data_IF_527173303838
#
_entry.id   IF_527173303838
#
_cell.length_a   1.000
_cell.length_b   1.000
_cell.length_c   1.000
_cell.angle_alpha   90.00
_cell.angle_beta   90.00
_cell.angle_gamma   90.00
#
_symmetry.space_group_name_H-M   'P 1'
#
loop_
_entity.id
_entity.type
_entity.pdbx_description
1 polymer ?
#
# COMPACT_ATOMS: atom_id res chain seq x y z
N UNK A 1 -27.14 -17.06 -6.36
CA UNK A 1 -26.31 -18.17 -6.97
C UNK A 1 -24.97 -18.19 -7.96
N UNK A 2 -24.31 -16.84 -7.58
CA UNK A 2 -23.38 -16.29 -8.31
C UNK A 2 -21.91 -15.82 -8.00
N UNK A 3 -21.60 -15.55 -6.39
CA UNK A 3 -20.56 -15.20 -5.81
C UNK A 3 -19.45 -15.92 -5.98
N UNK A 4 -19.82 -17.41 -5.66
CA UNK A 4 -18.80 -18.55 -5.78
C UNK A 4 -18.35 -18.78 -6.84
N UNK A 5 -19.12 -18.86 -8.19
CA UNK A 5 -18.56 -17.99 -9.51
C UNK A 5 -17.43 -17.17 -9.83
N UNK A 6 -18.53 -15.91 -9.19
CA UNK A 6 -17.18 -14.71 -9.53
C UNK A 6 -15.66 -14.59 -8.62
N UNK A 7 -16.08 -15.56 -7.47
CA UNK A 7 -15.13 -15.79 -6.59
C UNK A 7 -13.58 -16.56 -7.69
N UNK A 8 -14.69 -17.43 -7.83
CA UNK A 8 -13.22 -18.38 -9.33
C UNK A 8 -13.22 -18.05 -10.45
N UNK A 9 -13.63 -16.74 -11.30
CA UNK A 9 -13.45 -15.93 -11.97
C UNK A 9 -12.21 -14.97 -11.59
N UNK A 10 -12.75 -14.46 -10.70
CA UNK A 10 -11.96 -13.45 -10.23
C UNK A 10 -9.96 -14.10 -10.22
N UNK A 11 -10.14 -15.21 -9.13
CA UNK A 11 -9.30 -15.87 -8.59
C UNK A 11 -8.45 -16.14 -10.20
N UNK A 12 -8.84 -17.11 -11.06
CA UNK A 12 -8.47 -17.27 -11.99
C UNK A 12 -8.03 -16.11 -12.52
N UNK A 13 -8.81 -15.22 -12.75
CA UNK A 13 -8.24 -14.16 -13.68
C UNK A 13 -6.62 -13.24 -13.26
N UNK A 14 -6.71 -13.24 -11.75
CA UNK A 14 -5.85 -12.83 -10.85
C UNK A 14 -4.47 -13.88 -10.78
N UNK A 15 -5.20 -14.83 -10.76
CA UNK A 15 -3.62 -16.26 -11.38
C UNK A 15 -3.13 -15.70 -12.80
N UNK A 16 -3.24 -15.76 -13.67
CA UNK A 16 -3.03 -15.77 -14.76
C UNK A 16 -2.53 -14.31 -15.26
N UNK A 17 -2.89 -13.22 -14.78
CA UNK A 17 -2.42 -11.86 -15.06
C UNK A 17 -0.93 -11.59 -14.30
N UNK A 18 -0.93 -12.61 -13.51
CA UNK A 18 0.71 -12.97 -12.75
C UNK A 18 1.69 -14.34 -13.33
N UNK A 19 0.80 -15.14 -13.95
CA UNK A 19 1.31 -15.87 -14.59
C UNK A 19 2.13 -15.92 -15.97
N UNK A 20 1.17 -14.94 -16.77
CA UNK A 20 1.68 -14.86 -18.24
C UNK A 20 2.58 -13.75 -18.18
N UNK A 21 2.87 -13.08 -17.27
CA UNK A 21 4.27 -12.55 -17.47
C UNK A 21 5.35 -13.17 -17.30
N UNK A 22 5.13 -13.77 -15.67
CA UNK A 22 6.21 -15.06 -15.57
C UNK A 22 6.75 -16.58 -16.62
N UNK A 23 5.94 -16.54 -17.27
CA UNK A 23 5.96 -18.16 -18.48
C UNK A 23 6.15 -16.95 -19.47
N UNK A 24 5.64 -16.20 -20.22
CA UNK A 24 6.13 -15.01 -21.50
C UNK A 24 7.34 -14.96 -21.28
N UNK A 25 7.84 -14.78 -20.02
CA UNK A 25 9.60 -14.09 -19.77
C UNK A 25 10.19 -14.91 -19.42
N UNK A 26 9.63 -16.28 -19.00
CA UNK A 26 10.97 -17.38 -18.48
C UNK A 26 11.69 -17.54 -19.44
N UNK A 27 12.11 -17.97 -20.73
CA UNK A 27 13.30 -18.02 -21.53
C UNK A 27 13.70 -16.44 -21.76
N UNK A 28 13.72 -15.40 -21.71
CA UNK A 28 14.48 -13.82 -21.70
C UNK A 28 15.34 -13.73 -20.54
N UNK A 29 16.46 -12.97 -20.60
CA UNK A 29 17.12 -13.06 -20.01
C UNK A 29 16.74 -11.20 -19.45
N UNK A 30 16.44 -11.07 -18.06
CA UNK A 30 15.37 -9.91 -17.90
C UNK A 30 17.06 -8.42 -17.84
N UNK A 31 16.05 -7.53 -18.50
CA UNK A 31 17.32 -6.27 -18.80
C UNK A 31 17.45 -5.84 -16.97
N UNK A 32 18.76 -5.69 -16.96
CA UNK A 32 19.14 -5.36 -15.18
C UNK A 32 18.12 -3.78 -14.78
N UNK A 33 17.90 -3.18 -15.93
CA UNK A 33 17.45 -1.73 -15.43
C UNK A 33 15.51 -2.60 -14.92
N UNK A 34 15.14 -3.43 -15.33
CA UNK A 34 13.91 -3.77 -15.23
C UNK A 34 13.42 -4.33 -13.74
N UNK A 35 14.79 -5.49 -13.45
CA UNK A 35 15.04 -6.16 -12.37
C UNK A 35 14.98 -5.00 -11.31
N UNK A 36 15.75 -3.81 -10.97
CA UNK A 36 16.21 -2.52 -10.39
C UNK A 36 14.83 -2.19 -9.99
N UNK A 37 13.88 -1.57 -11.38
CA UNK A 37 12.87 -1.55 -11.23
C UNK A 37 11.50 -1.81 -10.20
N UNK A 38 12.00 -3.59 -11.04
CA UNK A 38 10.84 -4.40 -9.60
C UNK A 38 10.79 -4.49 -8.32
N UNK A 39 12.20 -3.92 -7.78
CA UNK A 39 12.60 -3.68 -6.27
C UNK A 39 11.96 -3.13 -5.60
N UNK A 40 11.77 -2.02 -6.43
CA UNK A 40 11.22 -0.46 -5.97
C UNK A 40 9.89 -0.32 -5.84
N UNK A 41 9.23 -1.62 -6.67
CA UNK A 41 7.50 -2.03 -6.61
C UNK A 41 7.16 -1.84 -5.27
N UNK A 42 7.40 -2.69 -4.52
CA UNK A 42 7.22 -2.71 -3.48
C UNK A 42 6.98 -1.67 -2.44
N UNK A 43 7.55 -0.67 -2.46
CA UNK A 43 8.35 -0.02 -1.48
C UNK A 43 7.31 1.35 -2.12
N UNK A 44 7.66 1.45 -3.38
CA UNK A 44 6.61 2.46 -4.12
C UNK A 44 5.17 2.59 -3.92
N UNK A 45 4.90 1.25 -4.33
CA UNK A 45 3.32 0.79 -3.53
C UNK A 45 2.53 0.94 -2.38
N UNK A 46 3.37 0.98 -1.40
CA UNK A 46 3.43 0.96 0.14
C UNK A 46 2.83 2.60 0.05
N UNK A 47 3.90 3.20 -0.28
CA UNK A 47 3.68 4.66 -0.66
C UNK A 47 2.41 5.30 -1.06
N UNK A 48 2.05 4.50 -2.59
CA UNK A 48 0.83 4.64 -3.47
C UNK A 48 -0.28 4.40 -2.71
N UNK A 49 -0.16 3.32 -1.65
CA UNK A 49 -1.49 2.87 -1.06
C UNK A 49 -1.79 3.97 0.03
N UNK A 50 -1.02 4.25 0.97
CA UNK A 50 -0.95 5.50 1.98
C UNK A 50 -1.75 6.70 1.26
N UNK A 51 -1.37 6.87 0.04
CA UNK A 51 -1.99 8.22 -0.33
C UNK A 51 -3.03 7.83 -0.52
N UNK A 52 -3.61 6.84 -1.42
CA UNK A 52 -4.82 6.49 -1.68
C UNK A 52 -5.64 6.43 -0.58
N UNK A 53 -5.35 6.19 0.54
CA UNK A 53 -6.02 6.26 1.39
C UNK A 53 -6.39 7.16 2.22
N UNK A 54 -5.66 8.27 1.96
CA UNK A 54 -5.73 9.65 2.65
C UNK A 54 -7.11 10.32 1.10
N UNK A 55 -7.09 10.24 -0.31
CA UNK A 55 -7.74 10.75 -0.99
C UNK A 55 -8.95 10.25 -1.32
N UNK A 56 -9.95 10.26 -1.48
CA UNK A 56 -11.11 9.81 -1.93
C UNK A 56 -10.98 9.01 -3.08
N UNK A 57 -12.35 8.10 -3.86
CA UNK A 57 -12.15 7.92 -5.30
C UNK A 57 -12.88 9.15 -6.40
N UNK A 58 -13.22 10.63 -5.55
CA UNK A 58 -13.48 11.53 -6.18
C UNK A 58 -12.15 12.53 -6.61
N UNK A 59 -11.23 12.25 -5.71
CA UNK A 59 -10.45 12.89 -5.88
C UNK A 59 -10.49 13.93 -5.04
N UNK A 60 -11.09 14.03 -3.74
CA UNK A 60 -11.02 14.51 -2.69
C UNK A 60 -10.43 14.37 -2.03
N UNK A 61 -9.25 15.66 -1.35
CA UNK A 61 -7.77 14.82 -0.27
C UNK A 61 -8.88 15.05 1.47
N UNK A 62 -8.91 13.85 2.08
CA UNK A 62 -9.84 13.57 3.03
C UNK A 62 -8.50 13.77 4.31
N UNK A 63 -7.86 15.13 4.23
CA UNK A 63 -7.25 15.41 5.00
C UNK A 63 -7.80 16.11 6.21
N UNK A 64 -7.81 15.44 7.30
CA UNK A 64 -8.31 16.26 8.87
C UNK A 64 -7.18 15.75 9.17
N UNK A 65 -7.30 16.83 10.24
CA UNK A 65 -6.18 16.69 11.18
C UNK A 65 -5.39 15.80 12.24
N UNK A 66 -6.65 14.79 11.92
CA UNK A 66 -6.26 13.20 12.96
C UNK A 66 -5.73 12.40 11.74
N UNK A 67 -5.63 12.56 10.64
CA UNK A 67 -4.60 11.94 9.21
C UNK A 67 -3.13 12.45 8.97
N UNK A 68 -2.83 13.96 9.34
CA UNK A 68 -1.92 14.55 9.36
C UNK A 68 -1.11 14.31 10.34
N UNK A 69 -1.44 14.41 12.08
CA UNK A 69 -1.19 14.27 13.03
C UNK A 69 -0.75 12.82 13.12
N UNK A 70 -1.44 11.71 12.71
CA UNK A 70 -1.00 10.41 12.51
C UNK A 70 0.14 10.09 11.68
N UNK A 71 -0.26 10.65 10.23
CA UNK A 71 0.91 10.71 9.37
C UNK A 71 2.38 11.02 9.93
N UNK A 72 2.36 12.30 10.43
CA UNK A 72 3.80 13.20 10.61
C UNK A 72 4.28 12.47 11.78
N UNK A 73 3.60 12.19 12.70
CA UNK A 73 3.91 11.02 14.14
C UNK A 73 4.80 9.88 13.37
N UNK A 74 4.15 9.06 12.37
CA UNK A 74 4.69 8.00 12.02
C UNK A 74 5.87 7.70 11.39
N UNK A 75 5.88 8.87 9.94
CA UNK A 75 6.88 9.74 9.59
C UNK A 75 8.18 9.87 10.59
N UNK A 76 8.15 10.98 11.45
CA UNK A 76 9.12 11.39 12.69
C UNK A 76 9.43 9.79 13.19
N UNK A 77 8.84 9.13 14.04
CA UNK A 77 9.23 7.81 14.30
C UNK A 77 9.88 6.69 13.20
N UNK A 78 9.31 6.47 12.20
CA UNK A 78 9.97 6.28 11.03
C UNK A 78 11.74 6.68 11.18
N UNK A 79 11.86 7.79 10.90
CA UNK A 79 13.14 8.52 10.20
C UNK A 79 13.94 7.97 11.68
N UNK A 80 13.20 8.50 12.93
CA UNK A 80 14.46 7.79 13.90
C UNK A 80 14.56 6.61 14.44
N UNK A 81 13.57 5.76 14.59
CA UNK A 81 14.05 4.60 14.84
C UNK A 81 13.91 3.16 14.02
N UNK A 82 14.09 3.87 13.02
CA UNK A 82 14.45 2.78 11.49
C UNK A 82 13.53 1.08 11.83
N UNK A 83 12.92 1.13 12.59
CA UNK A 83 11.90 -0.13 13.43
C UNK A 83 10.59 0.17 13.03
N UNK A 84 9.70 -0.81 12.00
CA UNK A 84 8.27 -0.57 11.32
C UNK A 84 7.42 -0.97 12.27
N UNK A 85 7.61 -1.42 13.34
CA UNK A 85 6.85 -2.08 15.01
C UNK A 85 6.36 -0.80 15.48
N UNK A 86 7.73 -0.26 15.72
CA UNK A 86 7.15 1.17 16.40
C UNK A 86 6.53 2.19 15.70
N UNK A 87 6.58 2.37 14.96
CA UNK A 87 6.42 2.92 13.45
C UNK A 87 4.65 2.99 13.38
N UNK A 88 4.31 1.67 13.04
CA UNK A 88 2.80 1.75 13.13
C UNK A 88 2.32 1.53 14.38
N UNK A 89 3.07 1.46 16.08
CA UNK A 89 2.07 1.24 16.81
C UNK A 89 1.93 2.83 17.23
N UNK A 90 3.07 3.61 17.05
CA UNK A 90 2.97 5.14 16.98
C UNK A 90 1.91 5.80 16.44
N UNK A 91 1.85 5.41 14.60
CA UNK A 91 0.74 6.06 14.24
C UNK A 91 -0.44 5.97 14.23
N UNK A 92 -0.17 4.37 14.75
CA UNK A 92 -2.00 3.92 15.03
C UNK A 92 -2.56 4.62 16.36
N UNK A 93 -1.84 4.59 17.52
CA UNK A 93 -1.91 5.40 18.75
C UNK A 93 -2.70 6.64 18.69
N UNK A 94 -1.28 7.34 17.62
CA UNK A 94 -1.80 8.81 17.56
C UNK A 94 -3.03 9.66 16.73
N UNK A 95 -3.44 8.08 16.04
CA UNK A 95 -4.33 8.21 14.83
C UNK A 95 -5.56 8.24 15.80
N UNK A 96 -6.13 7.27 16.95
CA UNK A 96 -6.72 6.92 17.67
C UNK A 96 -7.21 8.03 18.60
N UNK A 97 -6.05 8.37 19.34
CA UNK A 97 -6.59 9.46 19.80
C UNK A 97 -6.73 11.20 19.79
N UNK A 98 -6.01 11.13 18.52
CA UNK A 98 -6.47 12.63 17.79
C UNK A 98 -7.66 12.65 16.97
N UNK A 99 -8.27 10.98 17.01
CA UNK A 99 -9.42 11.19 16.58
C UNK A 99 -10.76 10.81 17.58
N UNK A 100 -10.34 10.76 18.77
CA UNK A 100 -10.91 10.60 19.60
C UNK A 100 -11.57 11.63 20.37
N UNK A 101 -10.20 12.85 20.17
CA UNK A 101 -10.81 14.26 20.58
C UNK A 101 -11.11 15.28 19.35
N UNK A 102 -11.17 14.98 18.08
CA UNK A 102 -11.70 15.32 17.16
C UNK A 102 -13.07 15.01 16.93
N UNK A 103 -13.79 14.10 17.56
CA UNK A 103 -14.97 13.27 17.19
C UNK A 103 -16.17 14.52 18.44
#
# INVERSE_FOLDING_TARGET
MSQFLAIVLAGIGTYLSRAIFIVALADRQFPALALRALEYVAPAVMGALIVSMLTTAGGEVLIGLPELAGLGCAAMVAWKTRNHIYTLLTGMTVFWVVAAIAV
#
